data_IF_176690289730
#
_entry.id   IF_176690289730
#
_cell.length_a   1.000
_cell.length_b   1.000
_cell.length_c   1.000
_cell.angle_alpha   90.00
_cell.angle_beta   90.00
_cell.angle_gamma   90.00
#
_symmetry.space_group_name_H-M   'P 1'
#
loop_
_entity.id
_entity.type
_entity.pdbx_description
1 polymer ?
#
# COMPACT_ATOMS: atom_id res chain seq x y z
N UNK A 1 12.08 -15.25 6.49
CA UNK A 1 11.12 -16.74 6.87
C UNK A 1 10.72 -17.48 5.33
N UNK A 2 11.13 -17.08 4.12
CA UNK A 2 10.98 -17.41 3.33
C UNK A 2 12.15 -18.25 2.51
N UNK A 3 13.34 -17.84 3.02
CA UNK A 3 15.11 -18.73 2.17
C UNK A 3 14.74 -20.39 2.18
N UNK A 4 14.26 -21.17 2.78
CA UNK A 4 14.17 -22.40 2.81
C UNK A 4 13.00 -23.21 2.45
N UNK A 5 12.47 -22.37 1.17
CA UNK A 5 11.46 -23.16 0.66
C UNK A 5 11.54 -24.27 -0.22
N UNK A 6 11.66 -25.51 -0.75
CA UNK A 6 11.88 -26.11 -1.89
C UNK A 6 11.09 -25.99 -3.20
N UNK A 7 11.57 -26.15 -4.20
CA UNK A 7 10.98 -25.64 -5.68
C UNK A 7 9.06 -26.05 -5.85
N UNK A 8 8.93 -27.01 -4.52
CA UNK A 8 7.61 -27.02 -4.64
C UNK A 8 6.60 -26.27 -3.72
N UNK A 9 7.29 -25.74 -2.91
CA UNK A 9 6.86 -24.67 -1.99
C UNK A 9 7.30 -23.23 -2.74
N UNK A 10 8.03 -23.08 -3.94
CA UNK A 10 7.68 -21.96 -3.95
C UNK A 10 6.43 -21.82 -5.80
N UNK A 11 6.49 -22.61 -5.86
CA UNK A 11 5.50 -23.09 -7.06
C UNK A 11 3.54 -22.82 -5.84
N UNK A 12 3.65 -22.52 -4.66
CA UNK A 12 2.82 -22.77 -3.83
C UNK A 12 2.68 -20.91 -3.29
N UNK A 13 3.53 -20.78 -3.01
CA UNK A 13 3.63 -18.69 -2.77
C UNK A 13 3.02 -17.95 -4.29
N UNK A 14 3.31 -18.74 -5.67
CA UNK A 14 2.69 -18.06 -6.70
C UNK A 14 0.92 -18.33 -6.45
N UNK A 15 0.08 -18.80 -5.70
CA UNK A 15 -1.26 -19.31 -5.40
C UNK A 15 -1.56 -18.53 -4.28
N UNK A 16 -1.48 -17.72 -3.24
CA UNK A 16 -1.85 -17.00 -2.34
C UNK A 16 -2.77 -16.35 -2.66
N UNK A 17 -3.85 -16.09 -1.98
CA UNK A 17 -4.95 -15.68 -2.41
C UNK A 17 -5.02 -14.34 -2.03
N UNK A 18 -4.03 -13.33 -1.99
CA UNK A 18 -4.15 -11.97 -1.59
C UNK A 18 -5.10 -10.95 -1.83
N UNK A 19 -5.56 -11.46 -2.55
CA UNK A 19 -7.03 -10.61 -3.17
C UNK A 19 -8.37 -10.99 -2.11
N UNK A 20 -7.81 -11.68 -1.66
CA UNK A 20 -9.10 -12.42 -0.58
C UNK A 20 -9.48 -12.16 0.58
N UNK A 21 -10.35 -11.52 1.57
CA UNK A 21 -10.32 -10.40 2.78
C UNK A 21 -9.82 -11.59 3.81
N UNK A 22 -10.80 -12.72 3.43
CA UNK A 22 -10.61 -14.58 4.40
C UNK A 22 -8.91 -14.71 4.45
N UNK A 23 -8.10 -14.48 3.65
CA UNK A 23 -6.53 -14.78 3.44
C UNK A 23 -5.91 -13.86 4.73
N UNK A 24 -6.58 -12.43 5.00
CA UNK A 24 -5.60 -11.50 5.76
C UNK A 24 -6.26 -11.54 7.08
N UNK A 25 -7.21 -11.70 7.07
CA UNK A 25 -8.25 -12.31 8.45
C UNK A 25 -7.63 -13.44 9.33
N UNK A 26 -7.56 -14.06 8.88
CA UNK A 26 -6.64 -15.76 9.00
C UNK A 26 -5.19 -15.01 8.98
N UNK A 27 -4.68 -14.41 8.57
CA UNK A 27 -3.05 -13.86 8.54
C UNK A 27 -3.17 -13.02 9.85
N UNK A 28 -3.82 -12.13 9.81
CA UNK A 28 -3.81 -11.28 11.33
C UNK A 28 -3.96 -11.94 12.99
N UNK A 29 -5.34 -12.45 12.90
CA UNK A 29 -5.55 -13.96 13.55
C UNK A 29 -4.68 -14.58 14.17
N UNK A 30 -3.51 -14.98 13.27
CA UNK A 30 -2.29 -15.31 13.46
C UNK A 30 -1.59 -14.80 14.26
N UNK A 31 -1.20 -14.23 13.81
CA UNK A 31 -0.34 -12.99 14.37
C UNK A 31 -0.37 -12.37 15.66
N UNK A 32 -1.67 -12.27 15.86
CA UNK A 32 -2.04 -11.91 17.75
C UNK A 32 -1.92 -13.18 18.39
N UNK A 33 -2.63 -14.28 17.70
CA UNK A 33 -2.26 -14.85 18.83
C UNK A 33 -0.31 -15.44 19.18
N UNK A 34 0.27 -15.04 18.28
CA UNK A 34 1.99 -15.56 18.03
C UNK A 34 2.29 -14.60 19.19
N UNK A 35 1.72 -13.41 19.31
CA UNK A 35 2.15 -11.77 20.06
C UNK A 35 3.49 -11.40 19.12
N UNK A 36 3.36 -12.23 18.08
CA UNK A 36 4.22 -11.51 17.09
C UNK A 36 3.85 -10.31 16.02
N UNK A 37 3.97 -8.72 16.85
CA UNK A 37 3.53 -7.81 15.81
C UNK A 37 4.48 -7.19 15.27
N UNK A 38 5.87 -7.66 15.35
CA UNK A 38 7.13 -7.45 14.51
C UNK A 38 6.85 -7.33 13.48
N UNK A 39 7.11 -5.70 12.87
CA UNK A 39 7.30 -5.26 11.45
C UNK A 39 6.87 -6.52 10.03
N UNK A 40 5.80 -6.79 9.79
CA UNK A 40 5.20 -7.21 8.79
C UNK A 40 5.14 -6.32 7.49
N UNK A 41 6.69 -5.69 7.36
CA UNK A 41 7.15 -4.33 6.37
C UNK A 41 6.75 -5.15 5.11
N UNK A 42 6.03 -5.07 4.18
CA UNK A 42 5.67 -5.22 2.46
C UNK A 42 6.67 -4.82 1.82
N UNK A 43 7.50 -5.01 1.10
CA UNK A 43 8.34 -4.19 0.38
C UNK A 43 9.76 -3.69 1.30
N UNK A 44 9.58 -2.99 1.84
CA UNK A 44 10.28 -1.88 2.49
C UNK A 44 9.67 -0.94 3.27
N UNK A 45 10.49 -0.10 4.25
CA UNK A 45 10.09 0.54 5.41
C UNK A 45 9.76 2.12 4.79
N UNK A 46 9.02 2.46 4.51
CA UNK A 46 8.39 4.08 4.30
C UNK A 46 9.22 4.86 5.47
N UNK A 47 9.37 4.30 6.65
CA UNK A 47 10.12 5.14 7.41
C UNK A 47 11.56 5.72 7.36
N UNK A 48 12.04 4.99 6.39
CA UNK A 48 13.31 4.96 6.04
C UNK A 48 13.85 5.45 4.97
N UNK A 49 12.34 5.17 4.14
CA UNK A 49 12.76 5.64 2.42
C UNK A 49 12.42 7.13 2.02
N UNK A 50 12.92 7.86 1.56
CA UNK A 50 13.23 9.32 0.88
C UNK A 50 14.02 9.40 -0.55
N UNK A 51 12.96 10.21 -1.49
CA UNK A 51 13.78 10.55 -2.72
C UNK A 51 13.04 12.18 -2.71
N UNK A 52 13.36 12.39 -4.05
CA UNK A 52 13.21 13.65 -4.81
C UNK A 52 11.34 14.25 -4.68
N UNK A 53 10.59 12.86 -4.87
CA UNK A 53 9.83 12.61 -4.91
C UNK A 53 8.51 12.72 -3.95
N UNK A 54 9.09 11.64 -3.04
CA UNK A 54 8.64 11.23 -2.07
C UNK A 54 9.34 11.08 -0.45
N UNK A 55 8.92 11.75 0.52
CA UNK A 55 8.99 11.68 1.56
C UNK A 55 8.06 11.83 3.46
N UNK A 56 8.05 10.98 4.05
CA UNK A 56 6.91 11.25 5.12
C UNK A 56 7.42 12.73 5.93
N UNK A 57 8.47 13.05 5.60
CA UNK A 57 8.62 14.34 6.20
C UNK A 57 8.69 15.91 5.39
N UNK A 58 7.91 15.73 4.12
CA UNK A 58 7.06 16.63 3.24
C UNK A 58 5.76 16.77 3.36
N UNK A 59 5.23 15.98 4.11
CA UNK A 59 3.79 15.61 4.69
C UNK A 59 3.56 16.78 5.85
N UNK A 60 2.52 17.54 5.73
CA UNK A 60 2.42 18.73 7.07
C UNK A 60 1.35 18.02 7.77
N UNK A 61 0.65 18.53 8.84
CA UNK A 61 -0.60 18.04 10.08
C UNK A 61 -1.80 18.37 9.10
N UNK A 62 -1.75 19.31 8.17
CA UNK A 62 -3.12 19.85 8.05
C UNK A 62 -3.73 19.03 6.55
N UNK A 63 -2.49 18.11 6.08
CA UNK A 63 -2.81 16.95 5.10
C UNK A 63 -4.11 16.29 5.37
N UNK A 64 -4.92 15.85 4.48
CA UNK A 64 -5.59 15.00 4.35
C UNK A 64 -4.93 13.65 4.14
N UNK A 65 -5.12 12.57 4.68
CA UNK A 65 -3.67 11.42 4.19
C UNK A 65 -4.68 10.46 4.47
N UNK A 66 -4.91 9.19 3.30
CA UNK A 66 -5.40 8.22 3.04
C UNK A 66 -4.40 7.44 3.19
N UNK A 67 -4.54 6.13 3.99
CA UNK A 67 -3.45 5.01 3.40
C UNK A 67 -4.15 3.68 3.56
N UNK A 68 -4.21 3.04 2.20
CA UNK A 68 -4.66 1.70 1.77
C UNK A 68 -3.95 0.65 2.06
N UNK A 69 -5.25 -0.41 2.38
CA UNK A 69 -4.56 -1.80 2.39
C UNK A 69 -2.91 -1.48 3.61
N UNK A 70 -3.19 -0.73 5.10
CA UNK A 70 -2.15 -0.11 5.54
C UNK A 70 -1.43 -1.72 6.36
N UNK A 71 -2.21 -2.91 6.24
CA UNK A 71 -1.38 -3.74 7.27
C UNK A 71 -0.86 -3.30 8.68
N UNK A 72 -0.10 -4.10 9.05
CA UNK A 72 1.16 -4.14 10.75
C UNK A 72 2.53 -2.68 10.11
N UNK A 73 1.95 -1.69 9.31
CA UNK A 73 2.95 -1.24 8.57
C UNK A 73 4.06 0.34 10.20
N UNK A 74 5.00 -0.19 9.93
CA UNK A 74 5.89 1.49 10.62
C UNK A 74 5.21 2.66 10.26
N UNK A 75 4.72 2.91 9.05
CA UNK A 75 4.33 3.99 8.51
C UNK A 75 3.39 4.54 9.82
N UNK A 76 2.37 3.64 9.98
CA UNK A 76 1.35 4.13 10.93
C UNK A 76 1.92 4.90 12.44
N UNK A 77 3.22 3.79 12.75
CA UNK A 77 3.49 4.64 14.16
C UNK A 77 3.97 5.78 13.83
N UNK A 78 4.96 6.20 12.39
CA UNK A 78 5.27 7.28 12.53
C UNK A 78 4.41 8.73 12.71
N UNK A 79 3.48 8.75 11.82
CA UNK A 79 2.42 9.32 12.06
C UNK A 79 1.56 9.26 13.63
N UNK A 80 1.73 8.38 13.80
CA UNK A 80 1.22 8.29 15.50
C UNK A 80 2.06 9.19 16.23
N UNK A 81 3.92 9.27 16.36
CA UNK A 81 4.80 9.42 17.15
C UNK A 81 4.93 11.24 16.49
N UNK A 82 4.53 11.32 15.33
CA UNK A 82 4.65 12.45 15.15
C UNK A 82 3.52 13.94 14.82
N UNK A 83 2.64 13.19 15.55
CA UNK A 83 1.00 13.91 16.05
C UNK A 83 0.48 14.32 14.78
N UNK A 84 0.13 13.44 13.70
CA UNK A 84 -0.81 13.54 12.38
C UNK A 84 -1.89 13.48 13.17
N UNK A 85 -3.23 13.87 12.66
CA UNK A 85 -4.35 13.63 13.42
C UNK A 85 -5.92 13.39 12.10
N UNK A 86 -5.33 14.47 11.15
CA UNK A 86 -6.19 13.76 9.52
C UNK A 86 -5.45 12.79 8.74
N UNK A 87 -5.56 11.29 9.54
CA UNK A 87 -5.46 9.75 8.82
C UNK A 87 -6.61 9.55 8.67
N UNK A 88 -6.65 8.69 7.63
CA UNK A 88 -7.91 7.50 7.43
C UNK A 88 -7.30 6.50 7.23
N UNK A 89 -7.67 5.42 7.40
CA UNK A 89 -6.92 3.93 7.22
C UNK A 89 -8.16 3.12 6.79
N UNK A 90 -8.18 2.63 5.19
CA UNK A 90 -8.66 1.80 4.68
C UNK A 90 -8.55 0.50 4.48
N UNK A 91 -8.91 -0.47 5.15
CA UNK A 91 -8.48 -2.24 4.69
C UNK A 91 -9.94 -2.87 4.53
N UNK A 92 -10.11 -3.89 3.99
CA UNK A 92 -11.11 -4.58 3.66
C UNK A 92 -10.76 -5.64 4.73
N UNK A 93 -9.77 -6.24 5.87
CA UNK A 93 -9.60 -6.84 6.58
C UNK A 93 -10.34 -6.42 7.89
N UNK A 94 -11.38 -7.08 8.26
CA UNK A 94 -11.98 -6.92 9.36
C UNK A 94 -11.26 -6.91 10.56
N UNK A 95 -9.95 -8.01 10.71
CA UNK A 95 -9.85 -8.29 11.85
C UNK A 95 -8.28 -7.43 11.75
N UNK A 96 -7.88 -6.81 10.41
CA UNK A 96 -6.80 -5.34 10.81
C UNK A 96 -7.39 -4.25 11.72
N UNK A 97 -8.88 -4.14 10.62
CA UNK A 97 -9.32 -3.05 11.65
C UNK A 97 -9.29 -3.01 13.09
N UNK A 98 -10.27 -4.33 13.39
CA UNK A 98 -10.21 -4.48 15.26
C UNK A 98 -8.68 -4.00 15.89
N UNK A 99 -8.11 -4.61 15.38
CA UNK A 99 -6.04 -4.44 15.57
C UNK A 99 -5.91 -2.84 16.04
N UNK A 100 -6.03 -2.44 14.38
CA UNK A 100 -5.66 -0.84 14.47
C UNK A 100 -6.20 0.09 15.36
N UNK A 101 -7.90 -0.09 15.44
CA UNK A 101 -8.62 0.69 16.12
C UNK A 101 -7.98 0.45 17.82
N UNK A 102 -7.86 -0.69 17.83
CA UNK A 102 -7.18 -0.94 19.36
C UNK A 102 -6.15 -0.68 19.86
N UNK A 103 -4.89 -0.42 18.86
CA UNK A 103 -4.02 0.17 18.81
C UNK A 103 -3.81 1.79 18.46
N UNK A 104 -4.29 2.09 18.01
CA UNK A 104 -4.38 3.81 17.42
C UNK A 104 -5.72 4.52 18.39
N UNK A 105 -5.83 4.57 19.51
CA UNK A 105 -6.33 5.73 20.11
C UNK A 105 -6.61 7.22 19.79
N UNK A 106 -7.04 7.03 18.53
CA UNK A 106 -6.96 8.83 18.35
C UNK A 106 -8.23 8.69 17.31
N UNK A 107 -8.63 10.10 17.15
CA UNK A 107 -9.69 10.59 15.97
C UNK A 107 -9.34 10.44 14.83
N UNK A 108 -8.62 8.87 14.14
CA UNK A 108 -8.04 9.20 12.84
C UNK A 108 -9.54 7.89 12.25
N UNK A 109 -9.79 8.08 11.57
CA UNK A 109 -10.77 7.09 10.28
C UNK A 109 -10.36 6.23 10.19
N UNK A 110 -10.75 4.81 11.08
CA UNK A 110 -10.04 3.10 10.69
C UNK A 110 -11.53 2.76 10.24
N UNK A 111 -11.55 2.75 9.24
CA UNK A 111 -12.77 1.26 8.54
C UNK A 111 -12.31 0.43 7.73
N UNK A 112 -13.29 -0.14 7.67
CA UNK A 112 -13.60 -1.39 7.14
C UNK A 112 -14.02 -1.10 5.57
N UNK A 113 -12.62 -0.71 4.61
CA UNK A 113 -13.38 -0.28 2.84
C UNK A 113 -13.10 -1.23 2.23
N UNK A 114 -13.60 -1.93 0.99
CA UNK A 114 -13.22 -2.42 -0.40
C UNK A 114 -13.28 -1.26 -0.82
N UNK A 115 -12.25 -1.16 -1.65
CA UNK A 115 -11.11 0.25 -2.51
C UNK A 115 -11.88 0.14 -4.02
N UNK A 116 -11.92 -0.97 -3.96
CA UNK A 116 -12.69 -1.78 -5.71
C UNK A 116 -14.60 -1.75 -6.04
N UNK A 117 -15.13 -1.44 -4.61
CA UNK A 117 -16.29 -0.63 -4.73
C UNK A 117 -16.52 0.91 -4.65
N UNK A 118 -16.91 1.68 -5.43
CA UNK A 118 -17.58 3.01 -5.57
C UNK A 118 -18.26 3.57 -4.06
N UNK A 119 -17.51 4.57 -4.01
CA UNK A 119 -18.53 5.33 -3.03
C UNK A 119 -17.38 6.75 -3.00
N UNK A 120 -18.91 7.50 -3.19
CA UNK A 120 -19.03 9.04 -3.45
C UNK A 120 -18.51 9.70 -2.10
N UNK A 121 -18.74 9.71 -0.95
CA UNK A 121 -18.78 10.24 0.02
C UNK A 121 -17.16 10.88 0.21
N UNK A 122 -16.34 10.23 -0.60
CA UNK A 122 -14.76 10.31 0.10
C UNK A 122 -14.59 11.03 -1.50
N UNK A 123 -15.06 11.74 -2.48
CA UNK A 123 -15.24 12.79 -3.45
C UNK A 123 -14.25 13.68 -3.13
N UNK A 124 -13.29 14.09 -3.67
CA UNK A 124 -11.80 14.94 -3.60
C UNK A 124 -11.40 15.32 -1.72
N UNK A 125 -12.18 14.17 -1.25
CA UNK A 125 -11.41 14.11 0.45
C UNK A 125 -9.88 13.95 0.77
N UNK A 126 -9.09 13.41 -0.02
CA UNK A 126 -7.37 13.34 0.74
C UNK A 126 -6.71 14.42 -0.16
N UNK A 127 -5.62 14.84 0.35
CA UNK A 127 -4.46 15.75 -0.29
C UNK A 127 -3.32 14.44 -0.76
N UNK A 128 -3.05 13.67 -0.07
CA UNK A 128 -2.36 12.07 -0.08
C UNK A 128 -3.07 10.79 0.17
N UNK A 129 -3.24 10.23 -0.62
CA UNK A 129 -2.87 8.62 -0.84
C UNK A 129 -2.08 7.90 -0.64
N UNK A 130 -1.62 6.82 0.17
CA UNK A 130 -0.40 5.90 0.04
C UNK A 130 -0.83 4.36 0.53
N UNK A 131 -0.39 3.98 -1.17
CA UNK A 131 -0.62 2.37 -1.26
C UNK A 131 0.90 2.36 -1.29
N UNK A 132 1.18 1.18 -0.79
CA UNK A 132 2.28 0.07 -0.32
C UNK A 132 1.91 -1.32 -0.59
N UNK A 133 1.35 -1.78 -1.51
CA UNK A 133 1.09 -3.45 -2.32
C UNK A 133 -0.03 -3.59 -2.55
N UNK A 134 -0.96 -2.42 -1.93
CA UNK A 134 -2.15 -2.84 -1.96
C UNK A 134 -3.38 -3.60 -3.12
N UNK A 135 -3.02 -2.17 -4.42
CA UNK A 135 -3.25 -2.49 -5.27
C UNK A 135 -2.38 -3.49 -6.37
N UNK A 136 -1.15 -4.18 -5.66
CA UNK A 136 -0.83 -5.53 -6.11
C UNK A 136 -1.44 -6.55 -5.96
N UNK A 137 -2.15 -6.50 -4.67
CA UNK A 137 -2.41 -7.63 -4.08
C UNK A 137 -4.15 -7.42 -4.66
N UNK A 138 -4.64 -6.62 -5.10
CA UNK A 138 -5.53 -7.00 -6.07
C UNK A 138 -5.36 -7.41 -7.65
N UNK A 139 -4.73 -7.07 -7.92
CA UNK A 139 -4.05 -7.80 -9.05
C UNK A 139 -3.35 -9.51 -9.33
N UNK A 140 -3.50 -9.75 -7.61
CA UNK A 140 -3.30 -11.03 -7.64
C UNK A 140 -4.64 -11.67 -8.04
N UNK A 141 -5.37 -11.24 -8.12
CA UNK A 141 -6.86 -12.19 -8.33
C UNK A 141 -6.54 -12.68 -10.09
N UNK A 142 -6.97 -14.39 -10.52
CA UNK A 142 -6.27 -14.57 -11.69
C UNK A 142 -7.75 -14.08 -12.48
N UNK A 143 -8.78 -14.00 -11.56
CA UNK A 143 -9.92 -13.97 -12.93
C UNK A 143 -10.40 -12.73 -13.53
N UNK A 144 -10.19 -11.62 -12.12
CA UNK A 144 -10.82 -10.25 -11.86
C UNK A 144 -9.80 -9.26 -11.77
N UNK A 145 -8.91 -9.30 -11.03
CA UNK A 145 -7.74 -8.39 -10.50
C UNK A 145 -7.21 -7.37 -11.49
N UNK A 146 -7.75 -7.57 -12.97
CA UNK A 146 -7.26 -6.31 -13.83
C UNK A 146 -8.90 -5.23 -13.75
N UNK A 147 -9.76 -5.60 -13.47
CA UNK A 147 -10.97 -5.19 -13.66
C UNK A 147 -11.06 -4.34 -12.38
N UNK A 148 -10.67 -5.02 -11.12
CA UNK A 148 -10.73 -4.82 -9.65
C UNK A 148 -9.43 -3.58 -9.76
N UNK A 149 -8.62 -3.58 -10.41
CA UNK A 149 -7.15 -2.98 -10.09
C UNK A 149 -7.92 -1.52 -10.54
N UNK A 150 -8.71 -1.63 -11.66
CA UNK A 150 -8.99 -0.36 -12.72
C UNK A 150 -9.99 0.39 -11.71
N UNK A 151 -10.88 -0.20 -11.10
CA UNK A 151 -11.80 0.09 -10.48
C UNK A 151 -11.76 0.46 -9.14
N UNK A 152 -10.51 0.50 -8.49
CA UNK A 152 -9.80 0.65 -6.71
C UNK A 152 -8.84 2.13 -7.63
N UNK A 153 -8.30 2.08 -8.57
CA UNK A 153 -7.54 2.78 -9.29
C UNK A 153 -8.88 4.16 -9.75
N UNK A 154 -9.53 3.72 -10.01
CA UNK A 154 -10.84 5.13 -10.74
C UNK A 154 -10.91 5.62 -9.43
N UNK A 155 -11.67 5.46 -8.39
CA UNK A 155 -12.22 5.13 -7.03
C UNK A 155 -11.16 5.97 -6.52
N UNK A 156 -9.89 5.29 -5.84
CA UNK A 156 -8.50 6.59 -5.44
C UNK A 156 -8.72 7.69 -6.18
N UNK A 157 -8.31 7.47 -7.77
CA UNK A 157 -8.74 8.81 -8.01
C UNK A 157 -9.45 10.02 -7.72
N UNK A 158 -10.69 9.49 -7.33
CA UNK A 158 -12.09 10.20 -7.47
C UNK A 158 -11.90 10.88 -6.25
N UNK A 159 -11.04 9.98 -5.28
CA UNK A 159 -10.73 10.35 -3.69
C UNK A 159 -9.76 11.42 -3.77
N UNK A 160 -8.39 11.84 -4.16
CA UNK A 160 -8.17 12.50 -4.34
C UNK A 160 -8.80 13.99 -4.32
N UNK A 161 -8.12 15.15 -3.44
CA UNK A 161 -8.00 16.00 -3.74
C UNK A 161 -7.88 16.66 -5.21
N UNK A 162 -8.89 17.83 -5.57
CA UNK A 162 -9.00 17.92 -7.25
C UNK A 162 -7.64 18.30 -7.87
N UNK A 163 -7.18 19.37 -7.53
CA UNK A 163 -5.41 20.24 -8.11
C UNK A 163 -4.65 19.31 -7.77
N UNK A 164 -4.49 19.24 -6.65
CA UNK A 164 -3.25 18.79 -5.81
C UNK A 164 -2.76 17.90 -5.35
N UNK A 165 -3.79 16.78 -5.31
CA UNK A 165 -3.95 15.58 -4.33
C UNK A 165 -3.23 14.59 -5.07
N UNK A 166 -2.49 13.37 -4.64
CA UNK A 166 -1.29 12.70 -5.25
C UNK A 166 -1.63 11.23 -4.25
N UNK A 167 -1.79 10.53 -5.24
CA UNK A 167 -1.61 8.98 -5.08
C UNK A 167 -0.22 8.72 -5.06
N UNK A 168 0.15 7.94 -3.87
CA UNK A 168 1.62 6.93 -3.64
C UNK A 168 1.73 5.91 -3.93
N UNK A 169 1.70 5.15 -5.42
CA UNK A 169 1.34 3.50 -5.15
C UNK A 169 3.03 3.20 -5.43
N UNK A 170 3.28 2.18 -4.36
CA UNK A 170 4.58 1.62 -4.48
C UNK A 170 4.03 0.46 -4.97
N UNK A 171 5.05 -0.03 -5.84
CA UNK A 171 5.07 -1.76 -6.52
C UNK A 171 5.87 -2.36 -6.44
N UNK A 172 6.17 -3.67 -6.79
CA UNK A 172 6.93 -4.68 -7.37
C UNK A 172 6.84 -4.74 -9.01
N UNK A 173 5.38 -4.27 -9.71
CA UNK A 173 5.04 -4.42 -10.73
C UNK A 173 5.70 -3.45 -11.70
N UNK A 174 6.90 -4.12 -12.91
CA UNK A 174 7.43 -2.89 -13.96
C UNK A 174 6.31 -2.24 -14.46
N UNK A 175 6.92 -0.75 -15.24
CA UNK A 175 6.62 0.32 -15.80
C UNK A 175 5.34 -0.06 -16.78
N UNK A 176 5.76 -1.07 -17.23
CA UNK A 176 5.10 -1.86 -18.89
C UNK A 176 3.98 -2.26 -18.21
N UNK A 177 4.04 -3.40 -17.26
CA UNK A 177 2.78 -3.79 -16.92
C UNK A 177 2.05 -2.81 -16.75
N UNK A 178 2.06 -1.69 -15.59
CA UNK A 178 1.52 -0.97 -14.63
C UNK A 178 1.21 -0.17 -15.73
N UNK A 179 1.47 0.36 -16.86
CA UNK A 179 1.33 1.69 -17.89
C UNK A 179 -0.08 1.21 -18.69
N UNK A 180 -0.25 -0.41 -19.01
CA UNK A 180 -1.04 -0.57 -20.07
C UNK A 180 -2.47 -0.81 -19.41
N UNK A 181 -1.80 -0.70 -17.69
CA UNK A 181 -3.50 -0.43 -16.56
C UNK A 181 -3.82 0.87 -16.62
N UNK A 182 -3.07 1.93 -16.41
CA UNK A 182 -2.89 3.22 -16.21
C UNK A 182 -4.06 3.69 -17.53
N UNK A 183 -3.56 3.33 -18.12
CA UNK A 183 -4.10 3.95 -19.89
C UNK A 183 -5.44 3.71 -20.08
N UNK A 184 -6.64 2.87 -19.18
CA UNK A 184 -7.45 2.62 -19.15
C UNK A 184 -8.34 2.86 -17.94
N UNK A 185 -7.56 4.08 -16.97
CA UNK A 185 -8.21 4.74 -16.26
C UNK A 185 -8.61 6.12 -16.64
N UNK A 186 -9.63 6.93 -16.82
CA UNK A 186 -9.93 8.31 -17.44
C UNK A 186 -9.28 9.15 -16.32
N UNK A 187 -8.94 10.59 -16.73
CA UNK A 187 -8.73 11.84 -15.84
C UNK A 187 -7.72 11.56 -15.11
N UNK A 188 -6.36 10.40 -15.17
CA UNK A 188 -5.16 10.21 -14.71
C UNK A 188 -4.05 10.38 -15.53
N UNK A 189 -2.92 11.37 -14.70
CA UNK A 189 -1.96 11.61 -15.11
C UNK A 189 -0.80 10.84 -14.12
N UNK A 190 0.09 10.10 -14.85
CA UNK A 190 1.50 9.38 -14.04
C UNK A 190 2.68 9.92 -13.85
N UNK A 191 3.71 9.72 -13.27
CA UNK A 191 5.17 9.22 -13.49
C UNK A 191 5.28 8.74 -12.67
N UNK A 192 6.45 7.61 -12.89
CA UNK A 192 7.38 6.32 -12.45
C UNK A 192 8.52 6.24 -12.26
N UNK A 193 9.21 6.27 -11.08
CA UNK A 193 10.36 6.05 -10.71
C UNK A 193 10.96 4.61 -10.01
N UNK A 194 12.22 4.30 -10.22
CA UNK A 194 12.58 3.62 -10.25
C UNK A 194 13.53 3.25 -8.69
N UNK A 195 12.92 2.41 -7.58
CA UNK A 195 13.88 2.30 -6.39
C UNK A 195 14.80 1.00 -6.50
N UNK A 196 15.85 1.40 -6.42
CA UNK A 196 16.67 0.16 -6.27
C UNK A 196 17.04 -0.05 -4.62
N UNK A 197 16.32 -0.99 -4.09
CA UNK A 197 16.84 -1.05 -2.56
C UNK A 197 18.42 -1.09 -2.12
N UNK A 198 18.61 -1.74 -3.12
CA UNK A 198 20.51 -2.56 -3.19
C UNK A 198 21.24 -1.17 -2.58
N UNK A 199 21.08 0.49 -3.66
CA UNK A 199 21.63 1.42 -3.27
C UNK A 199 21.16 2.08 -1.86
N UNK A 200 20.36 1.34 -1.15
CA UNK A 200 19.69 2.43 -0.14
C UNK A 200 19.94 1.27 1.29
N UNK A 201 19.90 0.21 1.24
CA UNK A 201 20.50 -1.14 2.23
C UNK A 201 21.71 -0.71 2.57
N UNK A 202 22.45 -0.77 4.37
CA UNK A 202 23.58 -1.17 4.49
C UNK A 202 24.16 -2.36 3.99
N UNK A 203 26.03 -1.80 3.63
CA UNK A 203 26.60 -3.23 3.29
C UNK A 203 26.13 -4.35 3.98
N UNK A 204 25.54 -4.29 5.35
CA UNK A 204 25.82 -6.11 5.94
C UNK A 204 24.29 -6.86 5.38
N UNK A 205 23.70 -5.59 4.87
CA UNK A 205 22.54 -6.55 4.20
C UNK A 205 22.90 -6.92 2.76
N UNK A 206 23.20 -6.42 2.22
CA UNK A 206 23.62 -6.86 0.58
C UNK A 206 24.05 -8.15 0.39
N UNK A 207 24.41 -8.82 1.45
CA UNK A 207 24.82 -10.43 1.17
C UNK A 207 24.05 -10.94 1.16
N UNK A 208 22.84 -10.64 1.55
CA UNK A 208 21.66 -12.27 1.86
C UNK A 208 20.80 -11.93 0.79
N UNK A 209 20.22 -10.95 0.10
CA UNK A 209 19.49 -10.24 -0.75
C UNK A 209 20.28 -10.22 -2.33
N UNK A 210 20.34 -11.56 -3.12
CA UNK A 210 21.12 -11.70 -4.60
C UNK A 210 19.00 -11.49 -5.53
N UNK A 211 18.25 -11.12 -5.04
CA UNK A 211 17.25 -11.58 -5.71
C UNK A 211 17.23 -9.59 -6.11
N UNK A 212 16.28 -9.40 -7.18
CA UNK A 212 15.99 -8.06 -7.98
C UNK A 212 14.97 -7.19 -6.87
N UNK A 213 15.58 -6.30 -6.27
CA UNK A 213 15.26 -5.74 -4.78
C UNK A 213 14.61 -4.30 -5.65
N UNK A 214 14.05 -4.50 -6.62
CA UNK A 214 13.57 -3.15 -7.93
C UNK A 214 11.96 -3.17 -7.26
N UNK A 215 11.66 -1.63 -6.86
CA UNK A 215 10.46 -1.53 -6.55
C UNK A 215 10.25 -0.43 -7.43
N UNK A 216 8.96 0.37 -7.64
CA UNK A 216 8.20 0.98 -8.68
C UNK A 216 7.81 2.19 -7.52
N UNK A 217 7.81 3.79 -7.63
CA UNK A 217 7.11 4.78 -7.14
C UNK A 217 5.96 5.23 -8.43
N UNK A 218 4.90 4.94 -8.60
CA UNK A 218 3.93 5.85 -9.22
C UNK A 218 3.38 6.71 -8.37
N UNK A 219 3.72 7.93 -8.92
CA UNK A 219 2.74 9.62 -8.01
C UNK A 219 1.87 9.91 -9.62
N UNK A 220 0.47 9.60 -9.14
CA UNK A 220 -0.44 9.36 -9.18
C UNK A 220 -1.47 10.91 -9.25
N UNK A 221 -2.26 11.43 -10.29
CA UNK A 221 -2.87 12.98 -9.89
C UNK A 221 -3.79 12.92 -11.28
N UNK A 222 -5.05 13.62 -10.55
CA UNK A 222 -6.00 14.08 -11.80
C UNK A 222 -5.78 14.55 -13.26
N UNK A 223 -6.33 14.29 -14.20
CA UNK A 223 -5.61 14.87 -14.95
C UNK A 223 -6.78 15.90 -15.67
N UNK A 224 -6.63 17.44 -15.87
CA UNK A 224 -7.80 18.26 -15.78
C UNK A 224 -8.22 18.60 -17.33
#
# INVERSE_FOLDING_TARGET
MLENLNQSQSQLITYLPFHESSFWDTFYKNHIQQQDFSNINWYFELTSFSNSEFSLKNFTKEDEILIVGAGLSSTLDYFDYNGFENIAIYDFSEELIKILQNKYNKDWEISRVDITEPNNEYENAFDVIIDKGCLDCILSDPKNGEEKFIAALTNLSTWLEGNNGVLYYFSNGKMDDRSQLFVKVNKIKYKVYTIDMNETMKDEYKEFNKSDNIYYLYTISKEH
#
